data_IF_506523840252
#
_entry.id   IF_506523840252
#
_cell.length_a   1.000
_cell.length_b   1.000
_cell.length_c   1.000
_cell.angle_alpha   90.00
_cell.angle_beta   90.00
_cell.angle_gamma   90.00
#
_symmetry.space_group_name_H-M   'P 1'
#
loop_
_entity.id
_entity.type
_entity.pdbx_description
1 polymer ?
#
# COMPACT_ATOMS: atom_id res chain seq x y z
N UNK A 1 -0.36 17.67 42.73
CA UNK A 1 -1.46 16.79 42.03
C UNK A 1 -2.70 17.98 42.10
N UNK A 2 -2.66 18.05 40.45
CA UNK A 2 -3.58 18.92 40.21
C UNK A 2 -4.19 17.98 38.56
N UNK A 3 -5.56 17.02 39.07
CA UNK A 3 -6.04 16.06 38.14
C UNK A 3 -5.80 16.58 36.26
N UNK A 4 -5.90 16.23 35.38
CA UNK A 4 -5.83 16.07 34.20
C UNK A 4 -7.03 14.57 34.06
N UNK A 5 -7.87 15.13 33.30
CA UNK A 5 -8.88 14.05 33.61
C UNK A 5 -10.35 14.96 33.03
N UNK A 6 -9.64 15.85 31.67
CA UNK A 6 -11.06 16.70 31.04
C UNK A 6 -10.45 16.07 29.50
N UNK A 7 -11.32 15.57 28.56
CA UNK A 7 -10.62 15.15 27.32
C UNK A 7 -10.63 14.24 26.46
N UNK A 8 -11.11 13.30 27.04
CA UNK A 8 -11.50 11.76 26.28
C UNK A 8 -13.34 11.46 25.78
N UNK A 9 -13.94 12.65 25.73
CA UNK A 9 -15.27 12.71 24.70
C UNK A 9 -15.50 13.20 24.07
N UNK A 10 -15.05 14.44 23.25
CA UNK A 10 -15.08 15.10 22.23
C UNK A 10 -14.55 14.35 20.91
N UNK A 11 -13.66 13.69 20.77
CA UNK A 11 -13.22 13.12 19.32
C UNK A 11 -14.13 12.25 18.78
N UNK A 12 -15.15 11.46 19.01
CA UNK A 12 -16.09 10.74 18.81
C UNK A 12 -17.31 11.42 17.79
N UNK A 13 -17.19 12.78 18.56
CA UNK A 13 -18.06 13.74 18.02
C UNK A 13 -17.48 14.37 16.58
N UNK A 14 -16.45 14.64 16.68
CA UNK A 14 -16.01 14.82 15.37
C UNK A 14 -15.68 14.56 14.10
N UNK A 15 -15.70 13.40 14.46
CA UNK A 15 -15.38 12.02 13.30
C UNK A 15 -16.82 11.85 12.97
N UNK A 16 -17.81 11.99 13.61
CA UNK A 16 -19.71 11.53 13.65
C UNK A 16 -19.57 13.20 13.25
N UNK A 17 -19.27 14.31 12.67
CA UNK A 17 -19.45 15.11 12.27
C UNK A 17 -18.67 15.22 10.66
N UNK A 18 -17.42 15.13 10.85
CA UNK A 18 -16.46 15.20 9.54
C UNK A 18 -17.20 13.78 8.50
N UNK A 19 -17.85 13.15 8.73
CA UNK A 19 -18.62 12.02 8.52
C UNK A 19 -20.04 12.70 8.22
N UNK A 20 -20.72 13.81 8.77
CA UNK A 20 -21.69 13.87 8.88
C UNK A 20 -21.97 15.21 7.53
N UNK A 21 -21.31 15.67 7.17
CA UNK A 21 -20.71 16.55 6.07
C UNK A 21 -21.03 15.66 4.84
N UNK A 22 -19.41 14.60 4.54
CA UNK A 22 -20.03 13.67 3.64
C UNK A 22 -21.00 12.86 3.29
N UNK A 23 -21.72 12.63 4.63
CA UNK A 23 -22.42 11.92 4.30
C UNK A 23 -24.38 12.74 3.63
N UNK A 24 -24.16 14.31 3.38
CA UNK A 24 -25.01 15.21 2.89
C UNK A 24 -24.84 15.11 1.58
N UNK A 25 -23.71 15.13 1.09
CA UNK A 25 -23.78 14.99 -0.25
C UNK A 25 -24.32 13.99 -1.14
N UNK A 26 -25.03 12.39 -0.49
CA UNK A 26 -26.16 11.71 -1.10
C UNK A 26 -27.04 12.19 -1.35
N UNK A 27 -27.81 13.08 -0.74
CA UNK A 27 -28.81 13.78 -0.94
C UNK A 27 -29.82 14.74 -1.39
N UNK A 28 -29.72 15.02 -2.17
CA UNK A 28 -30.22 16.24 -3.08
C UNK A 28 -31.25 15.24 -3.82
N UNK A 29 -32.81 15.34 -4.28
CA UNK A 29 -33.23 15.03 -5.22
C UNK A 29 -33.87 16.49 -6.09
N UNK A 30 -33.17 16.50 -7.39
CA UNK A 30 -33.76 17.46 -8.42
C UNK A 30 -34.61 16.88 -9.45
N UNK A 31 -35.80 17.95 -8.85
CA UNK A 31 -37.23 17.72 -9.78
C UNK A 31 -36.90 17.75 -10.86
N UNK A 32 -37.63 17.06 -11.86
CA UNK A 32 -37.87 17.09 -13.25
C UNK A 32 -39.15 16.58 -13.26
N UNK A 33 -40.11 16.31 -14.39
CA UNK A 33 -41.27 15.94 -14.50
C UNK A 33 -41.19 15.09 -15.73
N UNK A 34 -42.37 14.01 -15.47
CA UNK A 34 -42.86 12.77 -16.83
C UNK A 34 -41.66 11.97 -17.55
N UNK A 35 -41.58 10.59 -16.66
CA UNK A 35 -40.61 9.62 -17.77
C UNK A 35 -40.92 9.34 -19.25
N UNK A 36 -40.57 9.34 -20.34
CA UNK A 36 -40.68 8.40 -21.17
C UNK A 36 -39.49 7.47 -21.34
N UNK A 37 -39.80 6.42 -21.46
CA UNK A 37 -38.76 4.98 -20.78
C UNK A 37 -37.50 5.32 -21.26
N UNK A 38 -36.86 5.49 -21.88
CA UNK A 38 -35.47 5.93 -22.23
C UNK A 38 -35.01 7.15 -21.73
N UNK A 39 -35.53 8.24 -21.06
CA UNK A 39 -34.91 9.47 -20.07
C UNK A 39 -33.95 8.62 -18.83
N UNK A 40 -32.72 9.23 -19.28
CA UNK A 40 -32.20 8.79 -17.80
C UNK A 40 -32.40 9.40 -16.22
N UNK A 41 -32.86 10.39 -16.78
CA UNK A 41 -32.81 11.47 -15.23
C UNK A 41 -34.40 11.14 -14.93
N UNK A 42 -35.80 10.88 -15.61
CA UNK A 42 -36.75 10.43 -15.00
C UNK A 42 -36.95 9.36 -14.46
N UNK A 43 -36.14 8.35 -15.15
CA UNK A 43 -35.64 6.64 -14.19
C UNK A 43 -35.06 7.40 -12.84
N UNK A 44 -33.82 8.19 -13.05
CA UNK A 44 -33.13 8.04 -11.79
C UNK A 44 -33.93 8.88 -10.34
N UNK A 45 -34.49 9.86 -10.84
CA UNK A 45 -35.87 10.15 -10.54
C UNK A 45 -37.59 9.19 -9.50
N UNK A 46 -37.74 8.23 -10.53
CA UNK A 46 -38.18 6.65 -9.90
C UNK A 46 -37.69 6.36 -9.23
N UNK A 47 -36.22 5.88 -9.28
CA UNK A 47 -35.38 4.84 -8.83
C UNK A 47 -35.69 5.97 -7.27
N UNK A 48 -35.74 7.01 -6.96
CA UNK A 48 -34.98 7.27 -5.59
C UNK A 48 -36.88 7.67 -4.79
N UNK A 49 -37.82 7.50 -5.76
CA UNK A 49 -39.14 7.37 -5.17
C UNK A 49 -38.98 6.18 -4.68
N UNK A 50 -38.72 5.11 -5.30
CA UNK A 50 -38.86 3.61 -4.87
C UNK A 50 -37.78 3.64 -3.78
N UNK A 51 -36.89 3.58 -3.82
CA UNK A 51 -35.59 4.12 -2.74
C UNK A 51 -36.18 4.61 -1.47
N UNK A 52 -37.12 5.51 -1.16
CA UNK A 52 -37.62 6.29 -0.36
C UNK A 52 -39.04 5.66 0.21
N UNK A 53 -38.92 4.72 -0.21
CA UNK A 53 -40.21 3.64 0.06
C UNK A 53 -39.58 2.43 0.54
N UNK A 54 -38.48 2.47 0.96
CA UNK A 54 -37.85 1.21 0.85
C UNK A 54 -37.94 0.23 -0.10
N UNK A 55 -38.19 0.25 -0.87
CA UNK A 55 -38.50 -0.62 -2.04
C UNK A 55 -37.60 -0.91 -2.83
N UNK A 56 -36.47 -1.63 -2.41
CA UNK A 56 -35.24 -1.52 -2.48
C UNK A 56 -34.82 -2.47 -4.31
N UNK A 57 -35.75 -3.03 -4.79
CA UNK A 57 -35.77 -3.94 -5.56
C UNK A 57 -36.31 -3.03 -7.03
N UNK A 58 -37.29 -2.68 -6.93
CA UNK A 58 -38.19 -1.60 -7.60
C UNK A 58 -36.82 -0.38 -7.68
N UNK A 59 -36.48 -0.04 -6.73
CA UNK A 59 -35.15 0.99 -7.08
C UNK A 59 -34.37 0.68 -8.05
N UNK A 60 -33.36 -0.45 -7.52
CA UNK A 60 -32.37 -1.18 -8.30
C UNK A 60 -32.86 -1.29 -9.85
N UNK A 61 -33.76 -1.81 -9.76
CA UNK A 61 -34.41 -1.65 -11.60
C UNK A 61 -34.80 -0.58 -12.49
N UNK A 62 -35.37 0.61 -11.61
CA UNK A 62 -35.18 1.83 -12.31
C UNK A 62 -33.51 2.30 -12.32
N UNK A 63 -32.92 2.27 -11.48
CA UNK A 63 -31.57 3.21 -11.80
C UNK A 63 -31.02 2.19 -12.74
N UNK A 64 -31.37 0.46 -12.99
CA UNK A 64 -30.26 0.10 -13.72
C UNK A 64 -31.14 0.20 -15.47
N UNK A 65 -32.30 0.45 -15.76
CA UNK A 65 -32.71 1.73 -16.86
C UNK A 65 -32.28 2.72 -17.04
N UNK A 66 -32.18 3.46 -15.75
CA UNK A 66 -31.18 4.58 -16.19
C UNK A 66 -29.98 4.78 -16.82
N UNK A 67 -28.76 4.28 -16.50
CA UNK A 67 -27.53 3.89 -16.65
C UNK A 67 -27.41 2.86 -18.10
N UNK A 68 -29.02 2.54 -18.63
CA UNK A 68 -28.98 1.80 -19.70
C UNK A 68 -29.03 2.83 -20.83
N UNK A 69 -30.13 3.46 -20.07
CA UNK A 69 -30.44 4.85 -21.42
C UNK A 69 -29.37 5.98 -21.23
N UNK A 70 -28.92 6.32 -20.08
CA UNK A 70 -27.59 6.64 -20.84
C UNK A 70 -26.92 6.76 -19.62
N UNK A 71 -25.70 5.71 -19.87
CA UNK A 71 -24.48 5.51 -19.17
C UNK A 71 -22.85 6.13 -18.31
N UNK A 72 -23.31 7.08 -19.06
CA UNK A 72 -22.52 8.87 -18.58
C UNK A 72 -24.00 9.52 -17.26
N UNK A 73 -25.05 8.91 -16.70
CA UNK A 73 -25.42 9.48 -16.00
C UNK A 73 -25.05 9.17 -14.54
N UNK A 74 -24.16 10.44 -14.02
CA UNK A 74 -23.67 9.94 -12.63
C UNK A 74 -24.44 9.92 -11.36
N UNK A 75 -25.36 10.11 -11.45
CA UNK A 75 -26.49 10.17 -9.99
C UNK A 75 -27.42 8.68 -10.20
N UNK A 76 -27.24 8.35 -11.16
CA UNK A 76 -27.81 6.65 -11.35
C UNK A 76 -27.11 5.69 -10.70
N UNK A 77 -26.28 6.20 -11.30
CA UNK A 77 -24.92 5.14 -10.76
C UNK A 77 -24.45 5.22 -8.68
N UNK A 78 -24.89 6.29 -8.52
CA UNK A 78 -24.72 6.25 -6.89
C UNK A 78 -26.31 6.10 -6.44
N UNK A 79 -27.16 6.08 -7.42
CA UNK A 79 -28.76 5.57 -6.78
C UNK A 79 -28.54 4.09 -6.54
N UNK A 80 -27.95 3.89 -7.94
CA UNK A 80 -28.29 2.03 -7.88
C UNK A 80 -27.31 1.42 -6.39
N UNK A 81 -25.76 2.18 -6.36
CA UNK A 81 -24.81 1.85 -5.27
C UNK A 81 -25.51 2.06 -3.63
N UNK A 82 -26.68 2.95 -3.56
CA UNK A 82 -26.89 3.25 -2.02
C UNK A 82 -28.05 1.77 -1.87
N UNK A 83 -28.74 1.51 -3.30
CA UNK A 83 -30.10 0.89 -2.95
C UNK A 83 -29.41 -0.78 -3.13
N UNK A 84 -27.89 -0.93 -3.45
CA UNK A 84 -27.66 -2.39 -3.10
C UNK A 84 -26.73 -2.28 -1.83
N UNK A 85 -25.96 -1.18 -1.12
CA UNK A 85 -25.77 -1.28 0.33
C UNK A 85 -27.11 -1.53 0.98
N UNK A 86 -28.21 -0.57 1.17
CA UNK A 86 -29.02 -0.66 1.81
C UNK A 86 -30.53 -1.77 1.80
N UNK A 87 -30.06 -2.62 0.65
CA UNK A 87 -30.25 -3.95 0.22
C UNK A 87 -29.24 -5.05 0.99
N UNK A 88 -28.61 -4.87 1.76
CA UNK A 88 -27.44 -5.43 2.16
C UNK A 88 -27.82 -5.74 3.96
N UNK A 89 -28.23 -6.95 4.20
CA UNK A 89 -28.41 -7.00 5.60
C UNK A 89 -27.26 -6.55 6.25
N UNK A 90 -26.86 -5.92 7.63
CA UNK A 90 -25.96 -5.40 8.43
C UNK A 90 -24.50 -4.83 7.87
N UNK A 91 -24.81 -4.12 7.04
CA UNK A 91 -23.59 -3.43 6.66
C UNK A 91 -24.09 -2.02 6.22
N UNK A 92 -23.40 -1.25 6.77
CA UNK A 92 -23.79 0.35 6.77
C UNK A 92 -22.59 0.55 7.02
N UNK A 93 -21.99 1.80 6.00
CA UNK A 93 -20.82 2.10 5.98
C UNK A 93 -20.01 2.90 7.05
N UNK A 94 -21.12 3.68 7.58
CA UNK A 94 -20.38 3.70 9.16
C UNK A 94 -20.46 2.87 10.36
N UNK A 95 -20.69 1.87 10.35
CA UNK A 95 -20.35 0.86 10.95
C UNK A 95 -19.31 0.03 11.13
N UNK A 96 -18.87 -0.29 9.05
CA UNK A 96 -17.78 -0.54 8.72
C UNK A 96 -16.78 0.18 9.43
N UNK A 97 -16.54 1.24 9.63
CA UNK A 97 -15.29 2.72 10.28
C UNK A 97 -14.77 2.17 11.55
N UNK A 98 -16.60 1.73 12.25
CA UNK A 98 -16.39 1.38 13.71
C UNK A 98 -15.80 0.07 14.13
N UNK A 99 -16.10 -0.47 13.42
CA UNK A 99 -15.32 -2.45 13.35
C UNK A 99 -13.73 -2.00 13.50
N UNK A 100 -13.10 -0.96 12.91
CA UNK A 100 -11.72 -0.70 13.06
C UNK A 100 -11.44 -0.25 14.29
N UNK A 101 -11.72 0.52 14.99
CA UNK A 101 -11.92 1.09 16.28
C UNK A 101 -11.38 0.09 17.40
N UNK A 102 -9.98 0.41 17.99
CA UNK A 102 -9.68 -0.19 19.19
C UNK A 102 -10.33 0.12 20.68
N UNK A 103 -10.66 -0.96 21.05
CA UNK A 103 -11.44 -1.01 22.56
C UNK A 103 -10.68 -1.98 23.44
N UNK A 104 -11.10 -1.89 24.87
CA UNK A 104 -10.57 -2.82 25.70
C UNK A 104 -11.70 -3.66 26.00
N UNK A 105 -11.72 -5.15 26.32
CA UNK A 105 -12.42 -5.93 26.29
C UNK A 105 -12.78 -6.15 28.01
N UNK A 106 -13.46 -7.21 28.25
CA UNK A 106 -14.02 -7.33 29.93
C UNK A 106 -12.87 -8.14 30.58
N UNK A 107 -11.93 -8.57 29.97
CA UNK A 107 -10.53 -8.68 30.33
C UNK A 107 -9.38 -7.46 30.74
N UNK A 108 -9.44 -6.32 29.64
CA UNK A 108 -8.30 -5.35 29.65
C UNK A 108 -7.45 -5.55 28.76
N UNK A 109 -7.89 -6.50 27.72
CA UNK A 109 -7.22 -6.76 26.89
C UNK A 109 -7.53 -5.89 25.47
N UNK A 110 -6.73 -4.89 24.84
CA UNK A 110 -7.21 -4.45 23.45
C UNK A 110 -7.40 -5.04 22.16
N UNK A 111 -8.90 -4.75 21.44
CA UNK A 111 -9.35 -5.76 20.67
C UNK A 111 -9.72 -4.67 19.60
N UNK A 112 -10.24 -5.03 18.55
CA UNK A 112 -11.32 -4.29 17.62
C UNK A 112 -12.62 -5.24 17.06
N UNK A 113 -13.44 -4.49 15.76
CA UNK A 113 -15.05 -5.35 15.68
C UNK A 113 -14.40 -6.46 15.16
N UNK A 114 -13.44 -6.35 13.99
CA UNK A 114 -12.62 -7.05 12.94
C UNK A 114 -12.61 -8.03 13.89
N UNK A 115 -12.00 -8.05 14.68
CA UNK A 115 -11.29 -9.46 15.94
C UNK A 115 -12.14 -10.75 16.32
N UNK A 116 -13.24 -9.54 16.66
CA UNK A 116 -14.46 -10.41 17.43
C UNK A 116 -15.73 -10.53 17.00
N UNK A 117 -15.73 -10.26 15.06
CA UNK A 117 -16.81 -10.50 15.00
C UNK A 117 -16.36 -12.10 14.35
N UNK A 118 -17.82 -12.77 14.06
CA UNK A 118 -18.04 -14.35 13.77
C UNK A 118 -17.43 -14.45 12.16
N UNK A 119 -17.09 -15.22 11.67
CA UNK A 119 -16.92 -16.06 10.59
C UNK A 119 -17.98 -15.56 9.45
N UNK A 120 -19.48 -15.82 10.12
CA UNK A 120 -20.56 -15.76 9.09
C UNK A 120 -20.54 -14.47 8.99
N UNK A 121 -20.50 -13.20 10.11
CA UNK A 121 -20.61 -12.00 9.57
C UNK A 121 -19.52 -11.72 9.07
N UNK A 122 -18.28 -11.56 9.19
CA UNK A 122 -17.45 -11.38 8.55
C UNK A 122 -17.83 -11.22 6.78
N UNK A 123 -17.95 -12.78 6.40
CA UNK A 123 -18.29 -12.99 5.21
C UNK A 123 -19.51 -12.48 4.21
N UNK A 124 -20.38 -12.44 5.57
CA UNK A 124 -22.04 -11.50 5.26
C UNK A 124 -21.47 -9.93 4.73
N UNK A 125 -20.59 -9.80 5.76
CA UNK A 125 -20.04 -7.88 5.33
C UNK A 125 -19.38 -8.04 3.97
N UNK A 126 -17.89 -8.98 4.15
CA UNK A 126 -17.24 -9.00 2.62
C UNK A 126 -18.46 -8.89 1.20
N UNK A 127 -19.47 -10.21 1.13
CA UNK A 127 -19.90 -10.42 -0.30
C UNK A 127 -20.53 -8.89 -0.08
N UNK A 128 -21.54 -8.31 0.57
CA UNK A 128 -22.38 -7.55 0.51
C UNK A 128 -21.52 -5.85 -0.11
N UNK A 129 -20.34 -6.08 0.17
CA UNK A 129 -19.21 -4.70 0.03
C UNK A 129 -18.77 -5.07 -1.42
N UNK A 130 -18.77 -6.41 -1.93
CA UNK A 130 -18.39 -6.81 -3.41
C UNK A 130 -19.59 -6.48 -4.17
N UNK A 131 -20.66 -6.88 -3.60
CA UNK A 131 -22.00 -6.39 -4.66
C UNK A 131 -22.08 -4.84 -4.74
N UNK A 132 -21.61 -3.88 -3.67
CA UNK A 132 -21.47 -2.60 -4.21
C UNK A 132 -20.36 -1.99 -5.30
N UNK A 133 -19.28 -2.62 -4.87
CA UNK A 133 -18.34 -2.86 -5.28
C UNK A 133 -17.73 -2.90 -6.89
N UNK A 134 -19.16 -3.99 -7.23
CA UNK A 134 -19.36 -3.90 -8.67
C UNK A 134 -19.84 -3.00 -9.70
N UNK A 135 -20.97 -2.82 -8.94
CA UNK A 135 -21.66 -1.26 -9.87
C UNK A 135 -20.48 -0.20 -9.01
N UNK A 136 -20.11 0.13 -8.15
CA UNK A 136 -19.19 1.49 -7.67
C UNK A 136 -18.04 1.34 -8.97
N UNK A 137 -17.23 0.42 -8.97
CA UNK A 137 -15.96 0.15 -10.00
C UNK A 137 -16.20 0.77 -11.09
N UNK A 138 -17.30 1.04 -11.65
CA UNK A 138 -17.62 1.04 -13.15
C UNK A 138 -18.48 2.45 -13.14
N UNK A 139 -18.68 2.95 -11.69
CA UNK A 139 -18.52 4.59 -11.81
C UNK A 139 -17.19 4.96 -11.87
N UNK A 140 -16.70 4.82 -10.91
CA UNK A 140 -15.11 5.06 -10.45
C UNK A 140 -14.57 5.11 -12.50
N UNK A 141 -14.18 3.95 -12.92
CA UNK A 141 -13.75 4.04 -14.15
C UNK A 141 -14.15 4.79 -15.00
N UNK A 142 -15.30 5.32 -15.23
CA UNK A 142 -16.20 6.33 -15.82
C UNK A 142 -15.77 7.50 -16.03
N UNK A 143 -15.91 7.96 -14.64
CA UNK A 143 -15.45 9.19 -14.16
C UNK A 143 -14.36 9.58 -14.12
N UNK A 144 -13.49 8.76 -13.94
CA UNK A 144 -12.07 8.95 -14.33
C UNK A 144 -11.43 8.94 -15.93
N UNK A 145 -12.23 8.51 -16.85
CA UNK A 145 -12.18 8.89 -17.62
C UNK A 145 -13.16 9.70 -18.52
N UNK A 146 -13.90 10.67 -18.26
CA UNK A 146 -14.90 11.44 -18.53
C UNK A 146 -15.67 11.19 -19.55
N UNK A 147 -16.34 10.32 -18.68
CA UNK A 147 -17.21 9.27 -19.56
C UNK A 147 -18.59 9.64 -18.54
N UNK A 148 -18.77 10.78 -17.51
CA UNK A 148 -19.87 10.91 -17.14
C UNK A 148 -20.05 12.15 -17.37
N UNK A 149 -21.22 12.63 -17.17
CA UNK A 149 -21.92 14.30 -17.06
C UNK A 149 -21.31 15.24 -16.00
N UNK A 150 -20.75 14.69 -14.75
CA UNK A 150 -19.89 15.11 -14.04
C UNK A 150 -20.61 15.24 -12.94
N UNK A 151 -22.02 15.73 -12.37
CA UNK A 151 -23.03 16.12 -11.88
C UNK A 151 -22.36 15.46 -10.22
N UNK A 152 -21.99 13.94 -10.09
CA UNK A 152 -21.13 13.53 -9.06
C UNK A 152 -20.16 13.04 -9.84
N UNK A 153 -19.13 13.54 -9.18
CA UNK A 153 -17.83 12.65 -9.30
C UNK A 153 -17.32 11.79 -8.60
N UNK A 154 -16.36 11.26 -8.62
CA UNK A 154 -15.44 9.82 -7.91
C UNK A 154 -14.82 10.89 -6.44
N UNK A 155 -14.34 12.01 -6.66
CA UNK A 155 -14.18 13.01 -5.12
C UNK A 155 -15.50 13.03 -4.56
N UNK A 156 -16.38 12.91 -4.78
CA UNK A 156 -17.51 13.60 -4.02
C UNK A 156 -17.72 11.99 -3.03
N UNK A 157 -17.42 10.62 -3.42
CA UNK A 157 -17.61 9.42 -3.03
C UNK A 157 -16.30 8.94 -2.69
N UNK A 158 -14.89 9.65 -2.29
CA UNK A 158 -14.16 8.71 -2.24
C UNK A 158 -13.84 8.23 -1.07
N UNK A 159 -14.44 8.89 -0.13
CA UNK A 159 -14.09 8.49 1.72
C UNK A 159 -15.11 7.46 1.35
N UNK A 160 -16.10 7.03 0.99
CA UNK A 160 -16.97 5.81 1.47
C UNK A 160 -16.48 4.70 0.67
N UNK A 161 -15.15 4.95 -0.94
CA UNK A 161 -15.20 4.09 -1.50
C UNK A 161 -13.35 3.23 -0.71
N UNK A 162 -13.09 4.67 -0.05
CA UNK A 162 -11.94 4.22 0.75
C UNK A 162 -12.13 3.03 1.62
N UNK A 163 -13.13 3.61 1.81
CA UNK A 163 -14.07 2.73 3.88
C UNK A 163 -14.43 1.48 3.52
N UNK A 164 -14.90 1.23 1.96
CA UNK A 164 -15.28 0.15 1.58
C UNK A 164 -14.17 -1.07 1.33
N UNK A 165 -13.15 -0.42 0.63
CA UNK A 165 -11.59 -1.27 0.26
C UNK A 165 -11.19 -1.65 1.47
N UNK A 166 -10.40 -0.41 2.54
CA UNK A 166 -10.37 -1.29 3.65
C UNK A 166 -10.60 -1.70 4.62
N UNK A 167 -11.78 -1.87 4.39
CA UNK A 167 -13.07 -2.58 5.52
C UNK A 167 -12.81 -4.07 4.38
N UNK A 168 -12.74 -4.08 3.09
CA UNK A 168 -12.32 -5.14 2.48
C UNK A 168 -11.05 -6.02 2.55
N UNK A 169 -10.09 -5.32 3.01
CA UNK A 169 -8.56 -5.72 2.70
C UNK A 169 -8.26 -6.05 4.27
N UNK A 170 -9.03 -5.29 5.57
CA UNK A 170 -8.89 -5.80 6.73
C UNK A 170 -9.48 -7.24 6.94
N UNK A 171 -10.73 -7.70 6.13
CA UNK A 171 -11.70 -8.69 5.99
C UNK A 171 -10.85 -10.03 5.47
N UNK A 172 -9.93 -9.66 4.46
CA UNK A 172 -8.86 -10.67 3.70
C UNK A 172 -8.08 -11.12 5.12
N UNK A 173 -7.27 -10.05 5.48
CA UNK A 173 -6.04 -10.04 6.66
C UNK A 173 -6.63 -10.65 7.64
N UNK A 174 -8.03 -10.56 8.29
CA UNK A 174 -8.46 -11.34 9.16
C UNK A 174 -8.80 -13.05 8.73
N UNK A 175 -9.11 -13.52 7.54
CA UNK A 175 -9.57 -14.28 7.29
C UNK A 175 -7.63 -15.52 7.09
N UNK A 176 -6.96 -14.96 6.96
CA UNK A 176 -5.53 -15.43 7.53
C UNK A 176 -4.71 -15.40 8.82
N UNK A 177 -4.95 -14.04 9.24
CA UNK A 177 -4.03 -14.02 10.59
C UNK A 177 -5.66 -13.19 11.69
N UNK A 178 -5.63 -13.50 12.10
CA UNK A 178 -6.72 -12.63 13.46
C UNK A 178 -6.64 -11.90 14.48
N UNK A 179 -5.13 -10.96 13.81
CA UNK A 179 -4.61 -10.37 14.51
C UNK A 179 -4.31 -9.19 13.62
N UNK A 180 -5.06 -8.03 13.14
CA UNK A 180 -5.09 -6.90 12.49
C UNK A 180 -4.83 -6.08 13.17
N UNK A 181 -4.39 -5.72 14.61
CA UNK A 181 -3.53 -4.49 15.13
C UNK A 181 -1.82 -5.16 15.03
N UNK A 182 -1.86 -5.75 14.20
CA UNK A 182 -0.06 -5.66 14.06
C UNK A 182 0.37 -5.32 12.64
N UNK A 183 -0.56 -5.41 11.45
CA UNK A 183 -0.37 -4.87 10.33
C UNK A 183 0.06 -3.24 10.01
N UNK A 184 -0.12 -2.52 11.09
CA UNK A 184 0.23 -1.10 11.10
C UNK A 184 0.67 -0.83 12.51
N UNK A 185 1.17 -0.25 12.71
CA UNK A 185 1.77 -0.14 13.95
C UNK A 185 2.36 1.67 14.17
N UNK A 186 2.62 2.43 14.80
CA UNK A 186 3.47 3.87 14.26
C UNK A 186 3.65 4.50 15.81
N UNK A 187 4.64 5.17 15.64
CA UNK A 187 5.25 6.23 16.65
C UNK A 187 5.79 7.33 16.76
N UNK A 188 6.36 8.07 17.70
CA UNK A 188 7.02 9.51 17.37
C UNK A 188 8.44 9.29 16.74
N UNK A 189 8.67 8.29 15.58
CA UNK A 189 9.62 7.96 14.62
C UNK A 189 8.92 8.09 13.24
N UNK A 190 7.83 7.68 13.46
CA UNK A 190 6.91 7.49 11.71
C UNK A 190 5.96 6.18 11.70
N UNK A 191 5.13 6.53 10.74
CA UNK A 191 4.40 4.48 10.89
C UNK A 191 5.07 3.60 10.57
N UNK A 192 5.05 2.41 10.70
CA UNK A 192 5.62 1.47 10.78
C UNK A 192 4.53 0.44 10.17
N UNK A 193 4.62 -0.54 9.15
CA UNK A 193 3.51 -1.33 8.50
C UNK A 193 4.69 -3.28 9.08
N UNK A 194 3.83 -3.81 9.07
CA UNK A 194 4.02 -5.15 9.53
C UNK A 194 3.98 -5.94 8.07
N UNK A 195 4.96 -5.85 6.62
CA UNK A 195 4.65 -6.26 5.99
C UNK A 195 4.44 -7.88 5.81
N UNK A 196 5.03 -8.57 6.89
CA UNK A 196 5.23 -10.06 6.97
C UNK A 196 3.85 -10.36 7.22
N UNK A 197 2.68 -9.69 7.40
CA UNK A 197 1.43 -10.43 7.04
C UNK A 197 1.47 -10.67 5.81
N UNK A 198 2.33 -9.86 4.56
CA UNK A 198 1.46 -10.54 3.50
C UNK A 198 2.07 -11.47 2.80
N UNK A 199 3.04 -11.99 3.84
CA UNK A 199 3.80 -13.73 3.57
C UNK A 199 2.43 -14.79 3.70
N UNK A 200 1.72 -14.23 4.76
CA UNK A 200 0.59 -15.03 5.29
C UNK A 200 -0.53 -15.24 4.19
N UNK A 201 -0.52 -14.08 3.13
CA UNK A 201 -2.09 -14.28 2.32
C UNK A 201 -1.92 -14.96 1.46
N UNK A 202 -0.83 -15.87 0.94
CA UNK A 202 -0.96 -16.78 0.28
C UNK A 202 -1.82 -16.20 -1.57
N UNK A 203 -2.27 -16.97 -1.92
CA UNK A 203 -3.08 -16.31 -3.07
C UNK A 203 -4.47 -15.43 -3.08
N UNK A 204 -4.23 -14.72 -1.74
CA UNK A 204 -4.87 -13.84 -1.10
C UNK A 204 -3.99 -12.55 -1.48
N UNK A 205 -3.29 -12.31 -1.31
CA UNK A 205 -1.78 -11.52 -1.71
C UNK A 205 -2.12 -10.72 -2.71
N UNK A 206 -2.47 -11.01 -3.92
CA UNK A 206 -2.84 -10.32 -5.49
C UNK A 206 -4.73 -9.35 -5.15
N UNK A 207 -5.33 -10.14 -4.84
CA UNK A 207 -6.35 -9.66 -4.17
C UNK A 207 -6.70 -8.67 -3.54
N UNK A 208 -5.84 -9.10 -1.93
CA UNK A 208 -5.46 -7.91 -1.07
C UNK A 208 -4.83 -6.42 -1.62
N UNK A 209 -3.53 -6.57 -2.59
CA UNK A 209 -2.77 -5.74 -2.80
C UNK A 209 -3.76 -4.70 -3.90
N UNK A 210 -4.62 -5.50 -4.58
CA UNK A 210 -5.97 -4.50 -5.34
C UNK A 210 -6.85 -3.86 -4.45
N UNK A 211 -7.26 -4.30 -3.86
CA UNK A 211 -8.04 -3.56 -3.24
C UNK A 211 -7.64 -2.15 -2.06
N UNK A 212 -6.38 -2.62 -1.43
CA UNK A 212 -5.48 -1.20 -1.01
C UNK A 212 -4.78 -0.49 -1.89
N UNK A 213 -4.32 -0.98 -2.86
CA UNK A 213 -3.96 -0.07 -4.43
C UNK A 213 -5.73 1.12 -4.86
N UNK A 214 -6.84 -0.28 -4.88
CA UNK A 214 -7.97 1.02 -5.13
C UNK A 214 -8.16 1.96 -4.32
N UNK A 215 -8.13 1.57 -2.60
CA UNK A 215 -8.20 2.91 -1.58
C UNK A 215 -6.79 3.63 -1.85
N UNK A 216 -6.15 3.36 -2.38
CA UNK A 216 -4.53 4.68 -2.20
C UNK A 216 -5.36 5.36 -3.58
N UNK A 217 -5.56 4.46 -5.07
CA UNK A 217 -6.18 6.00 -5.59
C UNK A 217 -7.63 6.54 -5.11
N UNK A 218 -8.24 6.24 -4.29
CA UNK A 218 -8.83 6.84 -3.61
C UNK A 218 -8.40 7.94 -2.41
N UNK A 219 -7.74 7.61 -1.76
CA UNK A 219 -6.62 8.57 -0.98
C UNK A 219 -6.20 9.77 -1.79
N UNK A 220 -5.93 9.63 -2.72
CA UNK A 220 -5.02 10.26 -3.55
C UNK A 220 -5.91 11.42 -4.03
N UNK A 221 -7.19 11.15 -4.58
CA UNK A 221 -8.60 11.55 -5.26
C UNK A 221 -8.76 12.90 -3.63
N UNK A 222 -8.88 12.40 -2.81
CA UNK A 222 -9.17 13.06 -1.18
C UNK A 222 -8.39 12.98 -0.14
N UNK A 223 -7.16 14.23 -0.02
CA UNK A 223 -6.16 13.39 0.88
C UNK A 223 -6.57 13.58 2.26
N UNK A 224 -7.52 14.78 2.40
CA UNK A 224 -7.90 15.34 3.58
C UNK A 224 -8.95 14.59 4.11
N UNK A 225 -9.77 13.88 3.71
CA UNK A 225 -10.68 13.30 4.06
C UNK A 225 -10.20 11.92 4.09
N UNK A 226 -9.19 11.18 3.79
CA UNK A 226 -8.18 9.62 3.77
C UNK A 226 -7.59 9.83 5.47
N UNK A 227 -6.99 11.31 5.25
CA UNK A 227 -6.03 11.17 7.02
C UNK A 227 -7.08 11.62 7.94
N UNK A 228 -8.29 11.46 7.91
CA UNK A 228 -9.13 11.45 9.13
C UNK A 228 -9.69 10.41 9.03
N UNK A 229 -10.00 9.44 7.85
CA UNK A 229 -10.54 7.83 7.63
C UNK A 229 -9.10 7.08 8.29
N UNK A 230 -7.30 7.47 7.85
CA UNK A 230 -6.37 6.98 8.37
C UNK A 230 -6.20 6.99 9.75
N UNK A 231 -6.42 7.59 10.81
CA UNK A 231 -6.14 8.59 12.32
C UNK A 231 -7.16 7.39 13.13
N UNK A 232 -8.28 7.52 12.24
CA UNK A 232 -9.13 6.41 12.58
C UNK A 232 -9.17 4.70 12.98
N UNK A 233 -8.34 4.44 11.83
CA UNK A 233 -7.44 3.14 12.21
C UNK A 233 -6.30 3.07 13.01
N UNK A 234 -5.32 4.75 13.47
CA UNK A 234 -4.07 4.63 14.05
C UNK A 234 -4.74 4.44 15.53
N UNK A 235 -3.67 3.65 16.11
CA UNK A 235 -3.67 3.84 17.60
C UNK A 235 -3.61 5.35 18.26
N UNK A 236 -4.27 5.86 19.51
CA UNK A 236 -4.34 6.76 20.21
C UNK A 236 -2.73 7.45 20.51
N UNK A 237 -1.99 6.47 20.76
CA UNK A 237 -0.03 6.19 20.87
C UNK A 237 -0.05 7.17 20.14
N UNK A 238 -0.28 6.82 18.85
CA UNK A 238 0.37 7.55 17.14
C UNK A 238 0.12 9.09 16.96
N UNK A 239 -1.06 9.19 17.63
CA UNK A 239 -2.17 10.51 17.22
C UNK A 239 -1.39 11.75 17.43
N UNK A 240 -0.79 11.83 18.29
CA UNK A 240 0.58 12.46 18.96
C UNK A 240 1.53 13.00 18.31
N UNK A 241 2.19 12.05 17.61
CA UNK A 241 3.24 12.65 16.96
C UNK A 241 3.09 12.94 15.85
N UNK A 242 2.22 13.52 15.04
CA UNK A 242 1.90 13.89 13.56
C UNK A 242 0.68 15.35 13.69
N UNK A 243 1.12 16.78 13.10
CA UNK A 243 0.41 17.44 12.68
C UNK A 243 -0.88 17.21 12.31
N UNK A 244 -2.23 17.75 11.76
CA UNK A 244 -3.19 17.43 11.19
C UNK A 244 -3.07 17.56 9.90
N UNK A 245 -2.33 18.70 9.44
CA UNK A 245 -1.62 18.63 7.81
C UNK A 245 -1.17 17.54 7.59
N UNK A 246 -0.06 16.93 8.60
CA UNK A 246 1.11 15.75 7.89
C UNK A 246 0.22 14.66 7.58
N UNK A 247 -0.62 14.38 7.95
CA UNK A 247 -1.32 13.14 7.66
C UNK A 247 -2.02 12.70 6.08
N UNK A 248 -2.21 13.99 5.58
CA UNK A 248 -2.76 13.77 4.09
C UNK A 248 -1.91 13.81 3.47
N UNK A 249 -0.58 14.06 3.47
CA UNK A 249 0.73 14.15 2.77
C UNK A 249 1.71 12.64 3.16
N UNK A 250 1.56 12.04 4.40
CA UNK A 250 1.68 10.66 4.63
C UNK A 250 0.94 9.65 4.32
N UNK A 251 -0.35 10.24 3.71
CA UNK A 251 -1.62 9.63 3.10
C UNK A 251 -0.93 9.28 1.71
N UNK A 252 -0.98 10.19 0.79
CA UNK A 252 -0.36 10.24 -0.34
C UNK A 252 0.42 9.50 -0.44
N UNK A 253 1.95 9.21 0.12
CA UNK A 253 3.31 9.31 0.16
C UNK A 253 2.97 7.18 0.60
N UNK A 254 2.16 6.94 1.29
CA UNK A 254 1.95 5.25 1.59
C UNK A 254 0.75 4.80 0.50
N UNK A 255 -0.26 5.78 0.03
CA UNK A 255 -0.66 5.43 -1.47
C UNK A 255 -0.03 4.94 -2.60
N UNK A 256 0.93 5.99 -2.68
CA UNK A 256 1.88 5.71 -3.92
C UNK A 256 2.16 4.32 -3.62
N UNK A 257 2.94 4.05 -2.38
CA UNK A 257 4.02 2.29 -2.31
C UNK A 257 3.08 1.68 -2.31
N UNK A 258 1.99 1.90 -2.08
CA UNK A 258 0.50 0.64 -2.31
C UNK A 258 0.35 0.09 -3.36
N UNK A 259 0.41 1.58 -4.37
CA UNK A 259 0.07 1.28 -6.02
C UNK A 259 0.84 1.04 -6.05
N UNK A 260 2.12 0.84 -6.10
CA UNK A 260 3.08 0.50 -6.80
C UNK A 260 3.68 -1.11 -6.35
N UNK A 261 4.07 -1.64 -4.88
CA UNK A 261 3.63 -2.66 -4.69
C UNK A 261 2.51 -3.58 -5.07
N UNK A 262 1.24 -2.58 -5.62
CA UNK A 262 0.30 -3.60 -6.03
C UNK A 262 0.40 -3.92 -7.90
N UNK A 263 1.35 -2.93 -8.83
CA UNK A 263 1.86 -3.12 -9.99
C UNK A 263 2.61 -3.97 -10.13
N UNK A 264 3.21 -4.08 -9.56
CA UNK A 264 4.99 -5.14 -9.13
C UNK A 264 3.92 -6.48 -8.96
N UNK A 265 3.28 -6.66 -8.45
CA UNK A 265 2.44 -7.90 -7.58
C UNK A 265 1.39 -8.43 -9.30
N UNK A 266 1.18 -7.48 -9.98
CA UNK A 266 0.51 -7.67 -11.28
C UNK A 266 1.16 -8.38 -12.14
N UNK A 267 2.69 -7.58 -11.94
CA UNK A 267 3.17 -8.06 -13.42
C UNK A 267 4.21 -9.17 -13.41
N UNK A 268 4.55 -9.18 -12.08
CA UNK A 268 5.85 -10.26 -11.64
C UNK A 268 5.15 -12.02 -11.88
N UNK A 269 6.36 -12.94 -12.51
CA UNK A 269 5.52 -13.82 -12.69
C UNK A 269 5.37 -14.58 -11.09
N UNK A 270 4.55 -15.69 -10.87
CA UNK A 270 3.97 -16.41 -9.85
C UNK A 270 5.12 -17.17 -8.95
N UNK A 271 6.18 -17.43 -9.60
CA UNK A 271 7.52 -18.00 -9.65
C UNK A 271 8.74 -17.31 -9.00
N UNK A 272 7.96 -15.85 -8.64
CA UNK A 272 9.06 -14.53 -8.56
C UNK A 272 8.37 -14.00 -7.15
N UNK A 273 7.08 -14.39 -6.65
CA UNK A 273 6.76 -13.52 -5.56
C UNK A 273 7.59 -13.59 -4.53
N UNK A 274 8.23 -14.70 -4.30
CA UNK A 274 9.08 -14.87 -3.03
C UNK A 274 10.34 -13.56 -3.10
N UNK A 275 10.62 -13.17 -4.01
CA UNK A 275 11.69 -12.14 -4.06
C UNK A 275 11.16 -10.60 -4.15
N UNK A 276 9.91 -10.45 -4.68
CA UNK A 276 9.64 -9.32 -4.33
C UNK A 276 8.26 -9.13 -2.84
N UNK A 277 7.99 -9.99 -2.20
CA UNK A 277 7.03 -10.04 -0.67
C UNK A 277 7.71 -10.48 0.40
N UNK A 278 8.37 -11.40 0.01
CA UNK A 278 9.20 -11.82 1.14
C UNK A 278 10.26 -10.93 1.93
N UNK A 279 9.02 -10.14 2.95
CA UNK A 279 10.11 -8.86 3.91
C UNK A 279 10.80 -9.73 4.76
N UNK A 280 12.37 -9.73 4.68
CA UNK A 280 12.96 -9.76 5.82
C UNK A 280 13.17 -10.71 6.40
N UNK A 281 13.09 -11.51 5.54
CA UNK A 281 13.49 -13.04 5.84
C UNK A 281 15.32 -13.35 5.65
N UNK A 282 16.11 -12.66 5.57
CA UNK A 282 17.32 -13.46 5.91
C UNK A 282 17.85 -13.82 4.44
N UNK A 283 17.44 -14.05 3.44
CA UNK A 283 18.09 -14.74 2.51
C UNK A 283 18.15 -13.76 1.14
N UNK A 284 19.11 -13.77 0.12
CA UNK A 284 19.34 -13.54 -1.09
C UNK A 284 18.28 -14.65 -1.80
N UNK A 285 16.71 -13.78 -1.77
CA UNK A 285 15.93 -14.72 -2.45
C UNK A 285 15.76 -14.15 -4.46
N UNK A 286 17.25 -13.01 -4.55
CA UNK A 286 16.58 -12.75 -6.06
C UNK A 286 17.87 -13.39 -6.92
N UNK A 287 19.06 -13.78 -5.91
CA UNK A 287 19.90 -14.11 -6.47
C UNK A 287 21.18 -13.48 -7.08
N UNK A 288 21.22 -12.25 -6.70
CA UNK A 288 22.44 -11.14 -6.44
C UNK A 288 23.45 -11.33 -5.25
N UNK A 289 23.57 -12.39 -4.30
CA UNK A 289 24.53 -12.70 -3.39
C UNK A 289 24.01 -11.72 -2.35
N UNK A 290 23.17 -10.53 -2.15
CA UNK A 290 23.14 -9.41 -1.04
C UNK A 290 22.18 -10.63 -0.16
N UNK A 291 21.72 -9.57 1.01
CA UNK A 291 20.81 -10.35 1.86
C UNK A 291 20.14 -9.37 2.36
N UNK A 292 18.42 -9.40 1.98
CA UNK A 292 17.57 -7.92 2.48
C UNK A 292 18.27 -6.75 2.31
N UNK A 293 18.83 -6.62 1.27
CA UNK A 293 19.46 -4.81 0.91
C UNK A 293 18.60 -4.09 0.35
N UNK A 294 17.70 -4.31 -0.14
CA UNK A 294 17.01 -3.55 -0.27
C UNK A 294 15.49 -2.92 0.53
N UNK A 295 15.20 -1.42 0.15
CA UNK A 295 14.01 -0.89 1.39
C UNK A 295 12.77 -0.70 0.56
N UNK A 296 11.99 -0.14 0.43
CA UNK A 296 10.60 -0.18 0.16
C UNK A 296 10.37 1.07 -0.29
N UNK A 297 11.19 2.15 -1.45
CA UNK A 297 11.14 3.36 -1.95
C UNK A 297 11.02 3.49 -2.64
N UNK A 298 10.99 2.26 -3.98
CA UNK A 298 10.68 2.25 -5.50
C UNK A 298 11.99 3.01 -5.87
N UNK A 299 13.43 2.72 -5.16
CA UNK A 299 14.90 2.95 -5.79
C UNK A 299 15.38 1.53 -5.58
N UNK A 300 16.51 0.99 -6.47
CA UNK A 300 17.31 0.30 -6.71
C UNK A 300 18.28 0.26 -5.74
N UNK A 301 18.35 0.31 -4.29
CA UNK A 301 19.04 0.62 -3.24
C UNK A 301 20.48 -0.39 -2.79
N UNK A 302 20.46 -1.11 -3.70
CA UNK A 302 21.87 -1.70 -3.89
C UNK A 302 22.66 -1.86 -5.09
N UNK A 303 21.94 -1.25 -6.43
CA UNK A 303 22.51 -1.02 -7.50
C UNK A 303 22.43 -1.92 -8.60
N UNK A 304 21.89 -2.99 -8.29
CA UNK A 304 21.87 -4.38 -9.09
C UNK A 304 20.68 -4.15 -10.17
N UNK A 305 20.03 -3.82 -10.58
CA UNK A 305 18.92 -3.07 -11.15
C UNK A 305 17.66 -3.96 -11.55
N UNK A 306 17.33 -4.47 -10.34
CA UNK A 306 16.07 -5.09 -10.16
C UNK A 306 15.91 -3.34 -8.60
N UNK A 307 14.59 -3.14 -8.55
CA UNK A 307 13.62 -2.29 -7.43
C UNK A 307 12.58 -2.90 -5.96
N UNK A 308 13.08 -3.16 -5.48
CA UNK A 308 12.01 -3.02 -4.06
C UNK A 308 12.43 -5.11 -4.25
N UNK A 309 13.13 -5.89 -4.72
CA UNK A 309 13.12 -7.08 -3.93
C UNK A 309 13.75 -7.88 -2.98
N UNK A 310 13.84 -8.53 -2.21
CA UNK A 310 14.59 -8.94 -0.97
C UNK A 310 14.27 -7.61 -0.22
N UNK A 311 13.63 -7.23 0.19
CA UNK A 311 13.12 -5.99 0.85
C UNK A 311 13.45 -6.29 2.32
N UNK A 312 14.17 -5.55 2.95
CA UNK A 312 13.48 -5.84 4.74
C UNK A 312 12.81 -5.31 5.44
N UNK A 313 12.96 -6.12 6.67
CA UNK A 313 11.64 -5.74 7.31
C UNK A 313 11.11 -4.18 7.53
N UNK A 314 10.15 -4.11 7.09
CA UNK A 314 9.30 -2.57 7.05
C UNK A 314 9.04 -2.00 8.03
N UNK A 315 9.43 -2.67 9.48
CA UNK A 315 9.83 -1.79 10.88
C UNK A 315 11.32 -1.15 10.79
N UNK A 316 12.09 -1.27 9.70
CA UNK A 316 13.17 -0.59 9.40
C UNK A 316 13.28 0.45 8.95
N UNK A 317 12.26 0.34 7.97
CA UNK A 317 12.21 1.60 7.48
C UNK A 317 11.36 3.00 8.00
N UNK A 318 12.12 4.16 8.04
CA UNK A 318 11.45 5.07 8.83
C UNK A 318 11.65 6.56 7.88
N UNK A 319 10.00 6.58 7.52
CA UNK A 319 9.52 7.75 7.00
C UNK A 319 10.04 9.16 7.13
N UNK A 320 10.32 10.05 6.18
CA UNK A 320 10.06 11.16 6.49
C UNK A 320 9.03 11.80 6.46
N UNK A 321 8.93 12.80 8.09
CA UNK A 321 8.43 13.31 8.73
C UNK A 321 7.08 14.45 8.75
N UNK A 322 8.33 15.34 7.52
CA UNK A 322 7.40 16.60 7.09
C UNK A 322 8.06 16.34 5.81
N UNK A 323 7.33 16.56 4.64
CA UNK A 323 7.85 16.95 3.21
C UNK A 323 7.52 18.31 2.83
N UNK A 324 8.38 18.70 1.72
CA UNK A 324 7.66 19.90 1.21
C UNK A 324 6.29 19.56 0.56
N UNK A 325 5.21 20.19 0.44
CA UNK A 325 3.83 20.03 0.30
C UNK A 325 3.48 20.35 -1.02
N UNK A 326 4.35 21.24 -1.98
CA UNK A 326 4.53 21.59 -3.12
C UNK A 326 5.88 22.79 -3.57
N UNK A 327 5.28 22.97 -4.86
CA UNK A 327 7.29 23.28 -5.72
C UNK A 327 7.47 24.84 -5.21
N UNK A 328 6.24 25.21 -4.05
CA UNK A 328 6.79 26.67 -4.07
C UNK A 328 8.05 26.30 -2.50
N UNK A 329 7.56 25.29 -1.87
CA UNK A 329 8.05 24.94 -0.74
C UNK A 329 9.38 24.55 -0.94
N UNK A 330 9.49 23.82 -2.17
CA UNK A 330 10.70 22.90 -2.65
C UNK A 330 11.75 24.66 -2.85
N UNK A 331 11.07 24.78 -3.82
CA UNK A 331 12.10 26.54 -4.16
C UNK A 331 12.43 27.04 -2.95
N UNK A 332 11.88 27.16 -1.68
CA UNK A 332 11.92 28.07 -0.27
C UNK A 332 13.02 27.05 0.39
N UNK A 333 13.35 25.73 0.49
CA UNK A 333 13.83 25.07 0.74
C UNK A 333 15.64 25.04 -0.32
N UNK A 334 15.71 25.86 -1.06
CA UNK A 334 16.41 25.69 -2.21
C UNK A 334 16.56 24.61 -2.91
N UNK A 335 15.40 23.91 -2.97
CA UNK A 335 15.68 22.26 -3.85
C UNK A 335 15.09 22.32 -5.37
N UNK A 336 15.45 22.10 -6.34
CA UNK A 336 15.03 21.83 -7.59
C UNK A 336 13.68 20.89 -7.65
N UNK A 337 12.44 21.62 -8.13
CA UNK A 337 11.01 20.78 -8.38
C UNK A 337 10.95 20.09 -9.69
N UNK A 338 12.03 20.04 -10.43
CA UNK A 338 11.97 19.25 -11.37
C UNK A 338 12.50 18.08 -11.76
N UNK A 339 13.70 18.05 -10.12
CA UNK A 339 14.27 16.73 -9.90
C UNK A 339 13.41 16.08 -8.39
N UNK A 340 12.52 16.54 -7.82
CA UNK A 340 11.71 16.15 -6.76
C UNK A 340 10.82 15.64 -7.18
N UNK A 341 10.68 14.34 -6.49
CA UNK A 341 8.96 13.81 -6.90
C UNK A 341 8.33 13.63 -5.71
N UNK A 342 7.04 14.75 -5.38
CA UNK A 342 6.09 14.93 -4.79
C UNK A 342 5.51 13.20 -4.57
N UNK A 343 5.31 12.73 -5.73
CA UNK A 343 4.59 10.98 -5.64
C UNK A 343 5.33 10.51 -5.09
N UNK A 344 6.58 10.19 -4.97
CA UNK A 344 7.24 9.00 -3.69
C UNK A 344 7.68 9.24 -2.72
N UNK A 345 7.43 7.83 -2.15
CA UNK A 345 7.38 8.18 -0.09
C UNK A 345 9.05 8.41 -0.55
N UNK A 346 9.74 8.97 0.64
CA UNK A 346 10.80 9.36 0.86
C UNK A 346 11.34 8.91 2.36
N UNK A 347 12.18 7.77 2.12
CA UNK A 347 13.18 7.64 3.85
C UNK A 347 13.60 8.61 3.88
N UNK A 348 13.67 8.42 5.60
CA UNK A 348 14.36 9.35 6.11
C UNK A 348 15.83 8.61 6.70
N UNK A 349 16.02 7.51 7.10
CA UNK A 349 16.72 6.68 7.91
C UNK A 349 15.92 5.30 7.44
N UNK A 350 16.78 4.55 7.59
CA UNK A 350 16.80 2.79 8.20
C UNK A 350 17.50 2.48 9.55
N UNK A 351 16.31 1.96 10.76
CA UNK A 351 16.60 1.21 12.00
C UNK A 351 16.77 -0.16 12.02
N UNK A 352 18.20 -0.32 12.38
CA UNK A 352 18.65 -1.38 12.26
C UNK A 352 17.81 -2.48 13.56
N UNK A 353 16.89 -3.05 13.67
CA UNK A 353 16.50 -3.93 14.47
C UNK A 353 17.20 -4.85 15.00
N UNK A 354 16.97 -5.54 16.14
CA UNK A 354 17.95 -6.38 16.50
C UNK A 354 18.13 -7.74 15.91
N UNK A 355 16.50 -8.49 15.16
CA UNK A 355 17.26 -9.52 14.65
C UNK A 355 18.01 -9.38 13.30
N UNK A 356 18.57 -8.11 12.59
CA UNK A 356 19.58 -7.95 11.82
C UNK A 356 20.99 -7.50 12.49
N UNK A 357 21.08 -7.76 13.51
CA UNK A 357 22.26 -7.74 14.18
C UNK A 357 23.17 -9.11 13.78
N UNK A 358 23.25 -10.05 13.32
CA UNK A 358 23.47 -10.96 12.46
C UNK A 358 23.71 -11.45 11.25
N UNK A 359 22.82 -10.05 10.66
CA UNK A 359 22.76 -10.60 9.14
C UNK A 359 24.18 -9.83 8.88
N UNK A 360 24.97 -10.46 7.39
CA UNK A 360 26.35 -9.82 6.59
C UNK A 360 25.22 -9.66 5.51
N UNK A 361 25.13 -8.47 5.08
CA UNK A 361 24.04 -8.04 3.47
C UNK A 361 25.02 -8.35 2.77
N UNK A 362 26.46 -7.73 2.70
CA UNK A 362 27.55 -7.69 1.57
C UNK A 362 28.06 -9.02 1.48
N UNK A 363 27.84 -10.10 2.74
CA UNK A 363 28.88 -11.39 2.59
C UNK A 363 30.19 -10.90 3.40
N UNK A 364 30.88 -9.76 3.17
CA UNK A 364 31.92 -8.93 3.63
C UNK A 364 32.82 -10.26 5.02
N UNK A 365 32.05 -10.41 6.22
CA UNK A 365 31.93 -11.18 6.89
C UNK A 365 32.01 -10.01 8.45
N UNK A 366 30.84 -8.77 8.44
CA UNK A 366 30.89 -7.82 9.22
C UNK A 366 29.18 -7.84 9.01
N UNK A 367 29.05 -8.49 10.36
CA UNK A 367 27.28 -8.00 10.80
C UNK A 367 27.17 -6.70 10.48
N UNK A 368 25.91 -6.36 10.82
CA UNK A 368 25.25 -4.91 10.76
C UNK A 368 25.72 -4.04 12.10
N UNK A 369 25.83 -5.27 13.37
CA UNK A 369 26.92 -4.76 14.13
C UNK A 369 27.75 -4.32 14.72
N UNK A 370 28.51 -4.59 13.83
CA UNK A 370 30.23 -4.49 13.39
C UNK A 370 30.33 -3.68 11.97
N UNK A 371 29.07 -3.30 11.02
CA UNK A 371 29.35 -2.22 10.14
C UNK A 371 27.99 -1.80 10.24
N UNK A 372 27.76 -0.67 9.71
CA UNK A 372 26.39 0.61 9.96
C UNK A 372 26.58 0.98 8.20
N UNK A 373 27.52 0.67 7.61
CA UNK A 373 27.55 0.96 6.15
C UNK A 373 26.59 0.11 5.01
N UNK A 374 26.36 -0.72 6.07
CA UNK A 374 24.82 -1.68 5.32
C UNK A 374 24.00 -1.34 5.38
N UNK A 375 23.59 -0.04 6.20
CA UNK A 375 22.12 0.67 6.98
C UNK A 375 22.26 1.83 6.61
N UNK A 376 23.36 2.55 5.82
CA UNK A 376 23.18 4.35 5.72
C UNK A 376 23.24 4.29 4.36
N UNK A 377 22.43 5.32 3.80
CA UNK A 377 22.33 5.65 2.09
C UNK A 377 24.07 6.26 2.02
N UNK A 378 24.38 6.42 1.05
CA UNK A 378 25.41 7.27 0.75
C UNK A 378 25.06 8.67 0.93
N UNK A 379 23.61 9.16 0.44
CA UNK A 379 23.38 10.39 1.17
C UNK A 379 22.25 10.74 1.94
N UNK A 380 23.14 10.82 3.56
CA UNK A 380 21.76 10.50 4.56
C UNK A 380 20.85 11.59 4.31
N UNK A 381 20.88 12.50 3.71
CA UNK A 381 19.45 13.77 3.28
C UNK A 381 18.93 12.88 2.12
N UNK A 382 17.61 13.26 2.49
CA UNK A 382 16.86 12.00 1.03
C UNK A 382 16.12 12.98 0.01
N UNK A 383 16.85 14.80 0.26
CA UNK A 383 16.40 14.97 -0.90
C UNK A 383 17.77 15.31 -1.59
N UNK A 384 18.96 15.62 -0.96
CA UNK A 384 20.28 15.17 -1.84
C UNK A 384 20.20 13.38 -2.86
N UNK A 385 19.49 13.10 -2.05
CA UNK A 385 19.50 11.26 -2.52
C UNK A 385 18.68 11.71 -4.02
N UNK A 386 17.82 12.44 -4.14
CA UNK A 386 17.07 12.72 -5.18
C UNK A 386 17.37 13.82 -6.28
N UNK A 387 18.02 14.46 -5.46
CA UNK A 387 19.34 15.86 -6.64
C UNK A 387 20.65 15.26 -7.30
N UNK A 388 20.83 14.14 -6.19
CA UNK A 388 22.24 13.42 -6.66
C UNK A 388 21.52 11.97 -7.89
N UNK A 389 20.26 11.76 -7.65
CA UNK A 389 19.79 10.49 -8.21
C UNK A 389 20.31 9.11 -8.12
N UNK A 390 20.79 9.24 -6.67
CA UNK A 390 22.04 8.23 -6.20
C UNK A 390 21.04 7.75 -4.45
N UNK A 391 20.06 6.45 -4.45
CA UNK A 391 19.34 6.34 -3.61
C UNK A 391 20.16 4.92 -2.81
N UNK A 392 21.45 4.60 -3.16
CA UNK A 392 21.87 3.57 -2.74
C UNK A 392 22.54 3.55 -1.24
N UNK A 393 22.74 2.23 -0.93
CA UNK A 393 23.89 1.85 0.36
C UNK A 393 25.12 2.25 0.19
N UNK A 394 25.53 2.36 1.16
CA UNK A 394 27.06 2.59 1.49
C UNK A 394 28.00 0.99 0.86
N UNK A 395 27.42 0.10 2.16
CA UNK A 395 28.14 -0.83 1.19
C UNK A 395 28.43 -1.37 -0.11
N UNK A 396 27.29 -0.61 -0.99
CA UNK A 396 27.35 -0.43 -2.69
C UNK A 396 28.91 0.06 -3.18
N UNK A 397 29.17 0.83 -2.30
CA UNK A 397 30.00 1.42 -2.85
C UNK A 397 31.36 0.67 -3.00
N UNK A 398 31.75 -0.63 -2.54
CA UNK A 398 32.81 -1.16 -2.65
C UNK A 398 31.70 -2.86 -3.87
N UNK A 399 31.39 -2.94 -3.68
CA UNK A 399 30.35 -3.66 -4.27
C UNK A 399 30.59 -3.48 -6.19
N UNK A 400 30.60 -4.28 -7.05
CA UNK A 400 30.39 -3.96 -8.44
C UNK A 400 29.72 -5.45 -9.15
N UNK A 401 28.36 -4.73 -9.16
CA UNK A 401 27.41 -5.17 -10.16
C UNK A 401 27.87 -5.28 -11.97
N UNK A 402 27.32 -6.19 -12.48
CA UNK A 402 28.11 -6.19 -14.62
C UNK A 402 27.53 -5.14 -14.45
N UNK A 403 26.50 -4.29 -14.30
CA UNK A 403 25.95 -3.12 -15.00
C UNK A 403 25.52 -2.23 -14.48
N UNK A 404 25.87 -1.46 -13.15
CA UNK A 404 25.59 -0.71 -12.85
C UNK A 404 26.96 0.76 -12.64
N UNK A 405 27.10 0.98 -13.89
CA UNK A 405 28.00 2.28 -14.20
C UNK A 405 27.47 3.48 -13.15
N UNK A 406 27.79 3.57 -12.28
CA UNK A 406 28.01 4.73 -11.09
C UNK A 406 26.24 3.77 -10.01
N UNK A 407 25.67 2.68 -10.48
CA UNK A 407 24.72 2.45 -9.47
C UNK A 407 23.89 3.56 -9.54
N UNK A 408 23.76 4.40 -10.51
CA UNK A 408 22.34 4.91 -11.05
C UNK A 408 21.13 4.31 -11.49
N UNK A 409 19.86 3.63 -11.40
CA UNK A 409 18.99 3.53 -12.23
C UNK A 409 19.00 4.49 -13.14
N UNK A 410 19.02 4.16 -14.69
CA UNK A 410 19.24 5.32 -15.56
C UNK A 410 17.53 5.55 -15.80
N UNK A 411 16.65 6.54 -15.46
CA UNK A 411 15.24 7.19 -15.39
C UNK A 411 15.45 7.46 -17.26
N UNK A 412 15.17 6.84 -18.14
CA UNK A 412 14.97 7.47 -19.30
C UNK A 412 15.93 6.86 -20.44
N UNK A 413 15.87 5.29 -20.64
CA UNK A 413 16.41 4.19 -21.32
C UNK A 413 16.40 4.05 -22.96
N UNK A 414 17.37 4.43 -23.30
CA UNK A 414 17.84 3.46 -24.92
C UNK A 414 17.76 1.93 -24.29
N UNK A 415 17.13 1.41 -25.68
CA UNK A 415 16.93 -0.46 -25.26
C UNK A 415 18.17 -0.61 -25.18
N UNK A 416 19.21 -0.46 -25.35
CA UNK A 416 20.41 -1.56 -25.27
C UNK A 416 20.58 -1.48 -23.72
N UNK A 417 20.05 -0.36 -22.95
CA UNK A 417 20.34 -0.69 -21.16
C UNK A 417 19.25 -1.97 -20.84
N UNK A 418 17.72 -1.50 -21.29
CA UNK A 418 17.06 -2.48 -21.09
C UNK A 418 17.19 -3.73 -21.47
N UNK A 419 17.79 -4.50 -22.50
CA UNK A 419 18.54 -5.42 -22.96
C UNK A 419 19.42 -6.02 -21.81
N UNK A 420 20.24 -5.29 -21.41
CA UNK A 420 21.26 -5.83 -20.50
C UNK A 420 20.96 -6.02 -19.15
N UNK A 421 19.72 -5.13 -18.41
CA UNK A 421 19.10 -4.87 -17.08
C UNK A 421 18.40 -6.77 -17.12
N UNK A 422 17.92 -6.94 -18.26
CA UNK A 422 17.17 -7.85 -18.78
C UNK A 422 17.72 -9.34 -18.38
N UNK A 423 19.06 -9.52 -18.99
CA UNK A 423 19.98 -10.67 -18.99
C UNK A 423 20.51 -10.80 -17.94
N UNK A 424 20.95 -9.32 -17.20
CA UNK A 424 21.33 -9.61 -15.65
C UNK A 424 20.31 -10.29 -14.65
N UNK A 425 18.73 -10.17 -15.07
CA UNK A 425 17.88 -10.40 -14.10
C UNK A 425 17.73 -12.07 -14.52
N UNK A 426 17.74 -12.41 -16.15
CA UNK A 426 18.10 -13.89 -16.76
C UNK A 426 19.04 -14.88 -15.66
N UNK A 427 20.04 -14.21 -15.53
CA UNK A 427 21.28 -14.78 -14.86
C UNK A 427 21.12 -14.89 -13.44
N UNK A 428 20.64 -14.01 -12.47
CA UNK A 428 20.23 -14.05 -11.29
C UNK A 428 18.66 -14.99 -10.88
N UNK A 429 18.02 -15.32 -12.49
CA UNK A 429 17.13 -16.62 -12.11
C UNK A 429 17.71 -17.70 -12.37
N UNK A 430 18.82 -18.47 -12.88
CA UNK A 430 19.51 -19.03 -13.22
C UNK A 430 20.16 -20.20 -11.70
N UNK A 431 20.68 -18.61 -10.65
CA UNK A 431 21.37 -19.06 -9.70
C UNK A 431 20.78 -19.24 -8.36
N UNK A 432 19.19 -18.21 -8.86
CA UNK A 432 17.92 -18.47 -7.50
C UNK A 432 17.20 -19.92 -7.82
N UNK A 433 17.53 -20.63 -8.99
CA UNK A 433 17.34 -21.98 -9.43
C UNK A 433 17.95 -22.68 -8.08
N UNK A 434 19.22 -22.86 -7.35
CA UNK A 434 20.34 -23.73 -6.94
C UNK A 434 19.34 -23.49 -5.51
N UNK A 435 18.34 -24.56 -5.23
CA UNK A 435 17.69 -24.29 -4.23
C UNK A 435 18.14 -25.05 -2.92
N UNK A 436 18.84 -25.97 -2.72
CA UNK A 436 19.68 -26.59 -2.16
C UNK A 436 21.12 -27.14 -1.95
N UNK A 437 22.00 -27.27 -1.34
CA UNK A 437 23.36 -27.31 -1.17
C UNK A 437 23.92 -29.01 -1.72
N UNK A 438 23.15 -29.88 -2.32
CA UNK A 438 22.93 -30.95 -3.15
C UNK A 438 22.66 -30.65 -4.95
N UNK A 439 22.34 -29.97 -5.13
CA UNK A 439 21.71 -29.34 -6.24
C UNK A 439 22.40 -28.05 -6.74
N UNK A 440 23.55 -27.89 -6.41
CA UNK A 440 24.22 -26.27 -6.85
C UNK A 440 25.03 -26.86 -8.18
N UNK A 441 24.40 -25.88 -9.20
CA UNK A 441 24.59 -25.88 -10.91
C UNK A 441 25.44 -24.69 -10.89
N UNK A 442 25.61 -23.87 -10.12
CA UNK A 442 26.90 -22.18 -10.28
C UNK A 442 27.10 -22.58 -8.92
N UNK A 443 28.57 -22.46 -9.11
CA UNK A 443 28.95 -22.20 -7.87
C UNK A 443 29.64 -20.51 -7.15
N UNK A 444 30.12 -20.44 -6.51
CA UNK A 444 30.08 -18.82 -5.89
C UNK A 444 31.16 -17.99 -6.90
N UNK A 445 32.00 -18.79 -7.38
CA UNK A 445 33.14 -18.05 -8.48
C UNK A 445 32.44 -17.93 -9.91
N UNK A 446 31.47 -18.75 -10.23
CA UNK A 446 30.55 -18.57 -11.51
C UNK A 446 29.48 -17.70 -11.31
N UNK A 447 29.21 -17.91 -10.11
CA UNK A 447 28.12 -16.91 -9.70
C UNK A 447 28.58 -15.02 -9.56
N UNK A 448 29.51 -14.86 -9.41
CA UNK A 448 30.56 -13.57 -8.48
C UNK A 448 30.62 -13.39 -10.64
N UNK A 449 31.28 -14.27 -11.73
CA UNK A 449 31.50 -14.03 -12.84
C UNK A 449 30.37 -13.61 -13.65
N UNK A 450 28.89 -14.30 -13.07
CA UNK A 450 27.27 -13.83 -13.97
C UNK A 450 26.80 -12.46 -13.78
N UNK A 451 26.59 -12.68 -12.35
CA UNK A 451 26.11 -11.14 -11.61
C UNK A 451 27.24 -10.14 -11.19
N UNK A 452 28.30 -10.88 -10.24
CA UNK A 452 28.99 -9.89 -9.55
C UNK A 452 28.07 -10.02 -8.26
N UNK A 453 28.57 -8.48 -7.71
CA UNK A 453 27.40 -8.23 -6.49
C UNK A 453 27.97 -8.70 -5.37
N UNK A 454 27.11 -8.77 -4.24
CA UNK A 454 27.84 -9.54 -3.10
C UNK A 454 28.21 -10.95 -3.37
N UNK A 455 28.21 -12.14 -4.43
CA UNK A 455 28.95 -12.60 -4.66
C UNK A 455 30.11 -12.85 -4.80
N UNK A 456 31.05 -11.42 -4.96
CA UNK A 456 31.88 -11.12 -4.79
C UNK A 456 33.07 -11.22 -3.73
N UNK A 457 32.04 -11.45 -2.91
CA UNK A 457 32.66 -11.55 -1.16
C UNK A 457 32.43 -12.89 -0.46
N UNK A 458 32.08 -13.62 -1.32
CA UNK A 458 31.63 -14.95 -0.80
C UNK A 458 33.21 -16.09 -1.33
N UNK A 459 33.27 -16.83 -0.01
CA UNK A 459 34.36 -18.17 -0.26
C UNK A 459 33.40 -19.51 -0.16
N UNK A 460 34.10 -20.61 -0.02
CA UNK A 460 33.82 -22.13 0.13
C UNK A 460 32.50 -22.32 1.31
N UNK A 461 32.90 -21.32 2.14
CA UNK A 461 32.37 -21.42 3.75
C UNK A 461 31.29 -20.92 3.47
N UNK A 462 31.25 -19.49 3.42
CA UNK A 462 30.27 -18.71 2.93
C UNK A 462 29.01 -19.07 2.41
N UNK A 463 29.77 -19.90 0.68
CA UNK A 463 29.06 -20.50 0.11
C UNK A 463 28.13 -21.48 0.05
N UNK A 464 28.72 -22.29 1.01
CA UNK A 464 27.97 -23.83 1.96
C UNK A 464 27.23 -22.87 2.67
N UNK A 465 27.22 -21.98 3.60
CA UNK A 465 26.11 -21.39 4.44
C UNK A 465 24.89 -20.75 3.91
N UNK A 466 24.95 -20.23 2.77
CA UNK A 466 24.07 -19.58 1.90
C UNK A 466 22.98 -20.74 1.78
N UNK A 467 23.42 -22.27 1.91
CA UNK A 467 22.52 -22.73 1.70
C UNK A 467 21.51 -23.35 2.61
N UNK A 468 22.41 -23.37 4.06
CA UNK A 468 21.76 -23.72 4.74
C UNK A 468 20.56 -23.43 5.71
N UNK A 469 19.53 -23.96 5.64
CA UNK A 469 18.31 -23.12 6.13
C UNK A 469 17.45 -23.27 4.73
N UNK A 470 17.80 -23.59 3.31
CA UNK A 470 17.35 -23.85 2.30
C UNK A 470 16.72 -24.91 1.74
N UNK A 471 16.48 -26.26 2.51
CA UNK A 471 16.32 -27.26 2.37
C UNK A 471 14.65 -27.40 1.97
N UNK A 472 14.43 -27.54 0.75
CA UNK A 472 13.13 -27.59 0.11
C UNK A 472 12.37 -28.98 0.92
N UNK A 473 11.74 -28.56 1.89
CA UNK A 473 10.67 -29.26 2.73
C UNK A 473 9.76 -30.15 1.97
#
# INVERSE_FOLDING_TARGET
>A
MRKKLQGKWMWSLTIALSLGFAGCNLFHPTGSRDADNDDAAALTHDGYLEYQKANYDAARNFFSKAIRADSGYSEAWIGLTKTVLKAQEGIDAFELASYAQSYEDANGKKTNGFLVMSDEKADSISRGIDSVMFYLNQFVARDTTDRTDKKVRFSNIADSYTILQLTKAALRVRAVNTQLSNVVSANSSGMMMDLNVLNDLGDSLKPFLNDMAAAAEAIKVAPEAAAEIIKAYLPDSTRQDFEDDDYAEISVGLANTVIQMNDRAQTVPEDREDVFFNFGNGRDDDGDGCVDEEALDNYDNDGDGEIDEDVRDSRSIVLVKKRPTNYQELKDLGQDPTTYDLTKAQLDSLSVLEKYNIIDIDMDGKTTKDDLDEWEFIYRDPNERDEKKNHRLKFTTTINFMYADGGMFPEDQDDKITEKVNSLIEKKELIRKDKDINNIKYDWRKRAEMVGGCWTNYDDEKFLKWFEGRIVK
#
